data_IF_015280692488
#
_entry.id   IF_015280692488
#
_cell.length_a   1.000
_cell.length_b   1.000
_cell.length_c   1.000
_cell.angle_alpha   90.00
_cell.angle_beta   90.00
_cell.angle_gamma   90.00
#
_symmetry.space_group_name_H-M   'P 1'
#
loop_
_entity.id
_entity.type
_entity.pdbx_description
1 polymer ?
#
# COMPACT_ATOMS: atom_id res chain seq x y z
N UNK A 1 -24.79 53.69 12.26
CA UNK A 1 -23.45 54.62 12.44
C UNK A 1 -22.71 53.93 14.01
N UNK A 2 -22.46 52.80 14.34
CA UNK A 2 -21.80 52.41 15.60
C UNK A 2 -20.33 52.61 14.99
N UNK A 3 -19.35 53.24 15.80
CA UNK A 3 -18.16 53.47 15.68
C UNK A 3 -17.27 52.64 16.85
N UNK A 4 -16.55 52.07 15.81
CA UNK A 4 -15.20 51.31 17.05
C UNK A 4 -14.23 52.50 17.71
N UNK A 5 -14.12 52.79 18.40
CA UNK A 5 -12.58 52.93 18.75
C UNK A 5 -11.34 52.39 18.77
N UNK A 6 -10.37 52.98 18.72
CA UNK A 6 -8.94 51.94 18.07
C UNK A 6 -8.10 51.35 19.26
N UNK A 7 -7.54 50.67 18.61
CA UNK A 7 -5.97 49.63 19.78
C UNK A 7 -4.91 51.02 20.16
N UNK A 8 -4.59 51.40 21.67
CA UNK A 8 -3.37 50.48 21.72
C UNK A 8 -2.34 50.82 22.62
N UNK A 9 -1.57 49.96 23.57
CA UNK A 9 -0.08 50.43 24.10
C UNK A 9 -0.69 49.43 25.71
N UNK A 10 0.25 48.04 25.81
CA UNK A 10 0.99 47.67 25.94
C UNK A 10 1.87 48.58 27.16
N UNK A 11 1.72 47.66 28.40
CA UNK A 11 2.73 47.91 29.53
C UNK A 11 2.78 46.13 29.88
N UNK A 12 3.99 46.39 30.71
CA UNK A 12 4.61 45.02 30.87
C UNK A 12 4.82 44.76 32.39
N UNK A 13 4.30 43.78 32.85
CA UNK A 13 4.50 43.60 34.31
C UNK A 13 5.06 41.96 34.16
N UNK A 14 6.17 41.90 34.29
CA UNK A 14 7.20 40.67 35.12
C UNK A 14 6.53 39.71 36.00
N UNK A 15 6.43 38.58 35.81
CA UNK A 15 6.81 37.51 36.75
C UNK A 15 7.55 36.44 36.07
N UNK A 16 8.74 36.15 36.00
CA UNK A 16 10.01 35.39 36.29
C UNK A 16 9.10 34.04 37.84
N UNK A 17 9.17 32.95 37.36
CA UNK A 17 9.66 31.68 38.52
C UNK A 17 10.35 30.46 37.68
N UNK A 18 11.27 30.29 37.64
CA UNK A 18 12.12 29.48 37.52
C UNK A 18 11.93 28.53 39.31
N UNK A 19 11.69 27.49 38.78
CA UNK A 19 11.84 26.26 39.50
C UNK A 19 12.75 24.92 38.84
N UNK A 20 13.87 25.22 39.06
CA UNK A 20 14.55 23.38 38.51
C UNK A 20 14.29 22.79 39.81
N UNK A 21 13.73 21.46 39.23
CA UNK A 21 13.36 20.42 39.95
C UNK A 21 14.59 19.21 39.62
N UNK A 22 15.81 19.37 39.19
CA UNK A 22 16.72 18.27 39.62
C UNK A 22 15.70 17.19 40.40
N UNK A 23 15.65 16.14 39.91
CA UNK A 23 15.32 14.46 40.43
C UNK A 23 15.89 13.79 39.17
N UNK A 24 17.10 13.58 39.84
CA UNK A 24 17.76 11.69 39.79
C UNK A 24 17.63 10.86 38.84
N UNK A 25 18.48 10.45 37.65
CA UNK A 25 18.50 9.75 37.26
C UNK A 25 18.54 8.55 38.10
N UNK A 26 17.87 7.61 37.79
CA UNK A 26 18.29 6.24 38.55
C UNK A 26 18.49 4.71 37.70
N UNK A 27 19.68 4.68 37.32
CA UNK A 27 20.19 2.96 37.09
C UNK A 27 20.12 2.06 38.03
N UNK A 28 19.58 1.49 38.37
CA UNK A 28 20.08 -0.27 39.04
C UNK A 28 18.70 -0.71 39.27
N UNK A 29 18.44 -2.07 38.69
CA UNK A 29 19.29 -3.25 38.68
C UNK A 29 18.88 -4.16 37.57
N UNK A 30 18.67 -4.90 37.02
CA UNK A 30 19.05 -6.51 37.66
C UNK A 30 18.12 -7.22 38.34
N UNK A 31 17.93 -8.27 37.45
CA UNK A 31 17.27 -9.99 37.98
C UNK A 31 15.86 -9.11 38.51
N UNK A 32 15.02 -10.23 37.80
CA UNK A 32 14.55 -11.74 38.98
C UNK A 32 12.69 -11.52 38.27
N UNK A 33 12.61 -13.07 38.52
CA UNK A 33 10.86 -13.11 38.47
C UNK A 33 10.12 -14.37 36.90
N UNK A 34 11.16 -14.89 36.51
CA UNK A 34 10.87 -15.69 35.70
C UNK A 34 10.13 -16.78 36.81
N UNK A 35 8.90 -16.73 37.08
CA UNK A 35 8.48 -17.90 37.96
C UNK A 35 6.70 -17.55 38.02
N UNK A 36 6.08 -18.02 36.88
CA UNK A 36 4.87 -18.99 37.07
C UNK A 36 4.42 -20.17 36.69
N UNK A 37 4.54 -21.34 37.46
CA UNK A 37 3.84 -22.54 36.83
C UNK A 37 3.54 -22.91 35.62
N UNK A 38 4.17 -23.75 35.43
CA UNK A 38 3.58 -25.04 34.35
C UNK A 38 2.96 -26.06 35.83
N UNK A 39 1.67 -25.81 35.50
CA UNK A 39 0.94 -26.99 36.87
C UNK A 39 1.01 -27.91 35.77
N UNK A 40 1.16 -29.40 36.12
CA UNK A 40 0.92 -30.42 35.65
C UNK A 40 -0.56 -31.47 36.56
N UNK A 41 -1.43 -31.84 36.02
CA UNK A 41 -2.08 -31.88 36.11
C UNK A 41 -2.85 -33.41 35.90
N UNK A 42 -2.24 -34.84 36.68
CA UNK A 42 -2.14 -36.11 36.16
C UNK A 42 -3.48 -36.82 36.47
N UNK A 43 -4.03 -37.35 35.50
CA UNK A 43 -5.25 -38.68 35.43
C UNK A 43 -6.29 -38.87 36.56
N UNK A 44 -7.06 -38.57 35.78
CA UNK A 44 -8.34 -39.92 36.64
C UNK A 44 -8.91 -40.30 35.65
N UNK A 45 -8.92 -41.56 34.89
CA UNK A 45 -9.96 -42.60 33.99
C UNK A 45 -11.15 -43.08 34.45
N UNK A 46 -12.36 -43.21 34.46
CA UNK A 46 -13.12 -43.95 34.55
C UNK A 46 -13.81 -44.23 32.76
N UNK A 47 -13.50 -45.76 32.91
CA UNK A 47 -14.00 -46.03 31.29
C UNK A 47 -15.75 -46.18 31.60
N UNK A 48 -16.21 -46.00 30.23
CA UNK A 48 -17.37 -46.41 29.82
C UNK A 48 -18.62 -45.39 30.00
N UNK A 49 -18.51 -44.46 28.81
CA UNK A 49 -19.89 -44.87 27.78
C UNK A 49 -19.99 -44.66 26.57
N UNK A 50 -19.62 -45.11 25.69
CA UNK A 50 -19.34 -44.78 24.26
C UNK A 50 -20.57 -43.86 23.73
N UNK A 51 -20.28 -42.45 23.16
CA UNK A 51 -21.78 -41.58 22.72
C UNK A 51 -22.09 -41.91 21.25
N UNK A 52 -23.17 -42.16 20.72
CA UNK A 52 -23.34 -42.70 19.85
C UNK A 52 -22.44 -42.00 18.27
N UNK A 53 -22.21 -42.42 17.17
CA UNK A 53 -21.72 -41.76 16.26
C UNK A 53 -22.91 -40.63 15.77
N UNK A 54 -22.49 -39.53 16.26
CA UNK A 54 -23.10 -38.24 15.34
C UNK A 54 -23.31 -37.67 13.84
N UNK A 55 -23.99 -38.61 13.60
CA UNK A 55 -24.61 -37.94 11.89
C UNK A 55 -24.32 -36.75 11.68
N UNK A 56 -22.68 -36.40 11.19
CA UNK A 56 -22.92 -34.58 10.52
C UNK A 56 -23.20 -35.12 9.45
N UNK A 57 -24.47 -33.82 8.36
CA UNK A 57 -24.13 -34.17 6.68
C UNK A 57 -23.08 -34.05 6.28
N UNK A 58 -23.03 -35.17 5.47
CA UNK A 58 -22.37 -34.85 4.33
C UNK A 58 -22.01 -33.38 3.45
N UNK A 59 -20.66 -32.96 3.80
CA UNK A 59 -20.39 -31.44 3.14
C UNK A 59 -20.00 -32.07 1.80
N UNK A 60 -20.98 -32.59 0.40
CA UNK A 60 -20.47 -32.74 -0.58
C UNK A 60 -19.21 -32.00 -0.93
N UNK A 61 -18.12 -32.60 -1.15
CA UNK A 61 -16.86 -32.79 -1.66
C UNK A 61 -17.31 -31.99 -3.30
N UNK A 62 -17.32 -30.75 -3.16
CA UNK A 62 -17.02 -29.79 -4.81
C UNK A 62 -15.60 -30.13 -4.94
N UNK A 63 -14.81 -31.43 -5.48
CA UNK A 63 -13.89 -31.44 -6.71
C UNK A 63 -14.08 -30.04 -7.16
N UNK A 64 -13.53 -29.05 -7.37
CA UNK A 64 -12.94 -28.13 -8.66
C UNK A 64 -12.16 -28.90 -9.18
N UNK A 65 -12.41 -29.14 -10.40
CA UNK A 65 -11.90 -29.10 -11.76
C UNK A 65 -10.69 -28.44 -12.13
N UNK A 66 -9.56 -28.83 -11.68
CA UNK A 66 -8.44 -27.64 -12.00
C UNK A 66 -8.11 -28.63 -13.50
N UNK A 67 -8.81 -27.82 -14.26
CA UNK A 67 -8.34 -27.61 -15.73
C UNK A 67 -7.19 -27.30 -15.89
N UNK A 68 -6.36 -28.49 -15.66
CA UNK A 68 -4.83 -27.60 -16.39
C UNK A 68 -4.55 -27.21 -17.54
N UNK A 69 -4.34 -26.03 -17.61
CA UNK A 69 -4.19 -25.09 -19.03
C UNK A 69 -2.29 -25.49 -18.65
N UNK A 70 -2.39 -26.52 -19.60
CA UNK A 70 -1.29 -27.32 -19.99
C UNK A 70 -0.63 -25.89 -21.23
N UNK A 71 0.13 -25.36 -21.46
CA UNK A 71 1.15 -24.79 -22.23
C UNK A 71 0.44 -23.41 -22.67
N UNK A 72 1.41 -22.34 -21.76
CA UNK A 72 1.67 -21.68 -23.00
C UNK A 72 3.09 -20.60 -22.12
N UNK A 73 4.23 -20.78 -21.99
CA UNK A 73 5.34 -19.87 -22.16
C UNK A 73 4.31 -18.69 -22.15
N UNK A 74 3.99 -17.72 -21.52
CA UNK A 74 3.48 -16.33 -21.51
C UNK A 74 4.81 -15.48 -21.30
N UNK A 75 5.19 -15.17 -22.21
CA UNK A 75 5.65 -14.10 -22.71
C UNK A 75 4.60 -12.73 -21.89
N UNK A 76 4.92 -12.51 -20.44
CA UNK A 76 3.79 -11.88 -19.72
C UNK A 76 4.29 -10.15 -20.57
N UNK A 77 3.31 -9.66 -21.10
CA UNK A 77 3.05 -8.61 -22.08
C UNK A 77 4.15 -7.67 -20.92
N UNK A 78 4.75 -6.80 -21.80
CA UNK A 78 5.96 -5.78 -20.71
C UNK A 78 4.49 -5.41 -20.80
N UNK A 79 3.99 -4.81 -19.34
CA UNK A 79 2.77 -3.58 -19.43
C UNK A 79 3.50 -2.71 -18.71
N UNK A 80 4.63 -1.95 -20.04
CA UNK A 80 4.43 -0.83 -20.26
C UNK A 80 3.80 0.23 -19.72
N UNK A 81 3.82 0.80 -19.00
CA UNK A 81 3.01 1.56 -17.87
C UNK A 81 2.58 2.87 -18.58
N UNK A 82 2.09 2.96 -20.42
CA UNK A 82 1.79 3.29 -21.35
C UNK A 82 0.34 3.71 -21.76
N UNK A 83 -0.47 5.15 -21.68
CA UNK A 83 -0.85 5.32 -22.03
C UNK A 83 -2.00 4.26 -23.81
N UNK A 84 -2.64 4.26 -23.54
CA UNK A 84 -3.31 3.18 -24.82
C UNK A 84 -4.70 4.28 -25.36
N UNK A 85 -5.00 3.62 -26.37
CA UNK A 85 -6.07 4.50 -27.17
C UNK A 85 -7.32 4.26 -26.42
N UNK A 86 -8.33 4.93 -26.57
CA UNK A 86 -9.69 4.40 -26.69
C UNK A 86 -10.43 4.52 -27.79
N UNK A 87 -10.43 3.99 -28.89
CA UNK A 87 -11.08 3.83 -29.90
C UNK A 87 -12.47 4.02 -29.48
N UNK A 88 -13.44 3.38 -28.47
CA UNK A 88 -14.31 3.48 -28.38
C UNK A 88 -14.87 5.02 -27.64
N UNK A 89 -13.65 5.79 -27.68
CA UNK A 89 -14.24 7.30 -27.51
C UNK A 89 -13.55 7.99 -28.79
N UNK A 90 -13.21 7.34 -29.67
CA UNK A 90 -12.92 7.96 -30.67
C UNK A 90 -13.59 9.07 -31.77
N UNK A 91 -13.29 10.06 -31.79
CA UNK A 91 -13.96 11.01 -32.82
C UNK A 91 -13.56 10.46 -34.20
N UNK A 92 -14.07 9.68 -35.45
CA UNK A 92 -13.44 9.18 -36.52
C UNK A 92 -13.96 10.29 -37.23
N UNK A 93 -14.75 11.50 -37.19
CA UNK A 93 -14.84 12.96 -37.81
C UNK A 93 -13.99 13.63 -37.91
N UNK A 94 -13.45 14.16 -36.93
CA UNK A 94 -12.01 14.81 -37.17
C UNK A 94 -10.65 13.88 -37.25
N UNK A 95 -10.82 12.66 -36.58
CA UNK A 95 -9.84 11.85 -37.34
C UNK A 95 -9.36 11.59 -38.96
N UNK A 96 -10.64 11.53 -39.45
CA UNK A 96 -11.08 11.50 -41.08
C UNK A 96 -10.38 12.62 -41.75
N UNK A 97 -10.72 14.14 -41.05
CA UNK A 97 -10.19 15.24 -41.72
C UNK A 97 -9.07 15.34 -41.63
N UNK A 98 -8.35 14.90 -40.27
CA UNK A 98 -6.79 15.41 -39.95
C UNK A 98 -5.65 14.09 -40.31
N UNK A 99 -6.28 12.67 -40.99
CA UNK A 99 -5.59 11.63 -41.61
C UNK A 99 -5.98 12.09 -43.02
N UNK A 100 -6.85 13.33 -43.52
CA UNK A 100 -6.47 13.04 -45.13
C UNK A 100 -4.90 13.55 -45.66
N UNK A 101 -4.64 12.28 -46.64
CA UNK A 101 -3.31 11.82 -46.75
C UNK A 101 -3.02 12.15 -48.41
N UNK A 102 -3.15 13.33 -48.86
CA UNK A 102 -3.41 13.45 -51.06
C UNK A 102 -2.17 13.34 -51.35
N UNK A 103 -2.31 12.63 -52.68
CA UNK A 103 -1.02 12.35 -53.18
C UNK A 103 -0.08 13.08 -53.75
N UNK A 104 -0.70 14.22 -54.00
CA UNK A 104 0.49 15.42 -53.92
C UNK A 104 1.30 15.73 -52.86
N UNK A 105 1.20 14.99 -51.75
CA UNK A 105 2.03 15.30 -50.47
C UNK A 105 3.10 14.05 -49.86
N UNK A 106 2.99 13.28 -50.88
CA UNK A 106 3.38 11.52 -50.93
C UNK A 106 4.80 12.15 -52.13
N UNK A 107 4.55 12.66 -52.89
CA UNK A 107 5.25 12.50 -54.29
C UNK A 107 6.75 13.66 -54.24
N UNK A 108 7.29 13.16 -52.93
CA UNK A 108 8.52 13.63 -52.41
C UNK A 108 9.55 12.85 -53.46
N UNK A 109 10.89 13.44 -53.37
CA UNK A 109 11.51 13.13 -53.82
C UNK A 109 12.51 11.87 -53.59
N UNK A 110 12.30 12.04 -52.07
CA UNK A 110 13.05 10.77 -50.92
C UNK A 110 11.72 10.47 -50.22
N UNK A 111 11.57 9.10 -50.51
CA UNK A 111 10.95 7.96 -49.67
C UNK A 111 10.70 7.77 -48.38
N UNK A 112 12.33 8.07 -47.84
CA UNK A 112 11.91 8.21 -46.22
C UNK A 112 11.12 9.34 -45.76
N UNK A 113 11.47 10.53 -46.17
CA UNK A 113 10.56 11.73 -45.89
C UNK A 113 9.31 11.35 -46.27
N UNK A 114 8.65 10.54 -47.13
CA UNK A 114 7.57 10.21 -47.34
C UNK A 114 6.49 9.54 -46.32
N UNK A 115 7.52 8.50 -45.99
CA UNK A 115 6.96 7.45 -45.12
C UNK A 115 6.73 8.37 -43.27
N UNK A 116 7.75 9.65 -43.32
CA UNK A 116 7.61 10.09 -42.03
C UNK A 116 6.86 10.60 -41.98
N UNK A 117 6.30 11.88 -43.33
CA UNK A 117 5.20 12.01 -43.22
C UNK A 117 3.67 11.64 -42.87
N UNK A 118 3.43 10.66 -43.75
CA UNK A 118 2.21 9.52 -43.49
C UNK A 118 2.78 9.26 -41.98
N UNK A 119 3.52 8.77 -41.15
CA UNK A 119 2.97 8.35 -39.81
C UNK A 119 2.97 9.67 -39.09
N UNK A 120 3.62 10.59 -39.39
CA UNK A 120 3.55 11.57 -38.36
C UNK A 120 1.48 12.06 -38.70
N UNK A 121 1.70 12.43 -40.29
CA UNK A 121 -0.01 12.78 -40.16
C UNK A 121 -0.82 11.74 -39.15
N UNK A 122 -0.55 10.42 -39.33
CA UNK A 122 -1.61 9.19 -39.20
C UNK A 122 -1.56 9.38 -37.02
N UNK A 123 0.09 9.85 -36.46
CA UNK A 123 0.22 9.87 -35.03
C UNK A 123 -0.70 11.10 -34.76
N UNK A 124 0.00 12.34 -35.44
CA UNK A 124 -0.88 13.60 -34.80
C UNK A 124 -2.48 13.66 -35.42
N UNK A 125 -3.06 12.89 -36.05
CA UNK A 125 -4.53 12.47 -36.06
C UNK A 125 -4.77 11.82 -34.66
N UNK A 126 -4.36 10.88 -34.43
CA UNK A 126 -4.49 10.05 -33.48
C UNK A 126 -4.72 10.49 -31.86
N UNK A 127 -3.44 10.99 -32.07
CA UNK A 127 -3.32 11.98 -30.75
C UNK A 127 -4.51 13.35 -30.14
N UNK A 128 -5.14 13.94 -31.68
CA UNK A 128 -6.48 14.88 -31.51
C UNK A 128 -7.62 14.42 -31.74
N UNK A 129 -8.03 12.98 -31.88
CA UNK A 129 -9.48 12.66 -32.28
C UNK A 129 -9.63 11.47 -31.26
N UNK A 130 -8.57 10.48 -30.76
CA UNK A 130 -8.63 9.40 -30.13
C UNK A 130 -8.09 9.32 -28.70
N UNK A 131 -8.63 9.88 -27.60
CA UNK A 131 -8.33 10.12 -26.18
C UNK A 131 -7.80 8.50 -25.73
N UNK A 132 -5.93 8.88 -25.01
CA UNK A 132 -5.58 7.93 -24.48
C UNK A 132 -6.43 7.55 -23.27
N UNK A 133 -6.16 6.70 -22.46
CA UNK A 133 -6.22 6.23 -21.16
C UNK A 133 -5.29 6.83 -20.30
N UNK A 134 -6.08 7.29 -18.98
CA UNK A 134 -5.36 7.84 -18.55
C UNK A 134 -4.25 7.25 -17.63
N UNK A 135 -3.27 8.06 -17.40
CA UNK A 135 -1.70 7.28 -16.88
C UNK A 135 -2.33 6.41 -15.59
N UNK A 136 -1.87 5.22 -15.10
CA UNK A 136 -2.09 4.55 -14.04
C UNK A 136 -1.58 5.34 -13.13
N UNK A 137 -2.13 6.24 -12.50
CA UNK A 137 -1.48 7.12 -11.13
C UNK A 137 -0.70 6.03 -10.18
N UNK A 138 0.27 5.73 -9.69
CA UNK A 138 0.74 4.53 -8.96
C UNK A 138 -0.20 4.99 -7.94
N UNK A 139 -0.54 4.32 -6.63
CA UNK A 139 -1.17 4.57 -5.77
C UNK A 139 -0.18 5.14 -4.99
N UNK A 140 -0.56 6.12 -4.26
CA UNK A 140 0.38 6.55 -3.11
C UNK A 140 0.89 5.64 -2.21
N UNK A 141 1.63 5.30 -2.17
CA UNK A 141 2.46 4.26 -1.32
C UNK A 141 2.03 5.72 -0.01
N UNK A 142 1.53 4.20 1.13
CA UNK A 142 1.49 5.15 2.44
C UNK A 142 2.80 5.51 3.30
N UNK A 143 2.83 6.88 3.36
CA UNK A 143 4.42 7.41 4.03
C UNK A 143 5.28 7.04 4.70
N UNK A 144 4.24 6.01 6.15
CA UNK A 144 4.55 5.29 7.15
C UNK A 144 4.71 3.83 6.42
N UNK A 145 4.97 3.44 5.57
CA UNK A 145 5.48 2.30 4.76
C UNK A 145 6.71 2.02 4.52
N UNK A 146 7.43 1.74 5.04
CA UNK A 146 9.13 1.75 4.98
C UNK A 146 9.16 0.23 4.96
N UNK A 147 10.67 -0.10 4.73
CA UNK A 147 11.38 -1.25 4.94
C UNK A 147 11.39 -2.02 6.07
N UNK A 148 11.20 -2.10 7.07
CA UNK A 148 10.82 -2.45 8.49
C UNK A 148 9.27 -3.41 8.22
N UNK A 149 8.87 -2.16 7.91
CA UNK A 149 7.27 -2.90 7.71
C UNK A 149 6.85 -3.65 6.70
N UNK A 150 7.89 -4.18 5.61
CA UNK A 150 7.75 -4.87 4.45
C UNK A 150 8.44 -6.00 5.15
N UNK A 151 9.64 -6.60 5.54
CA UNK A 151 10.40 -7.38 6.69
C UNK A 151 9.18 -7.71 7.55
N UNK A 152 8.28 -7.07 8.32
CA UNK A 152 7.43 -7.54 9.27
C UNK A 152 6.51 -8.65 8.65
N UNK A 153 6.29 -8.47 7.15
CA UNK A 153 4.99 -9.54 6.80
C UNK A 153 5.79 -10.60 6.40
N UNK A 154 6.80 -11.13 6.93
CA UNK A 154 7.55 -12.61 7.48
C UNK A 154 5.86 -12.91 8.31
N UNK A 155 5.54 -12.14 9.31
CA UNK A 155 4.38 -12.94 9.39
C UNK A 155 3.34 -13.87 9.36
N UNK A 156 3.46 -13.78 7.64
CA UNK A 156 2.35 -14.37 6.93
C UNK A 156 2.92 -15.74 6.14
N UNK A 157 4.71 -15.51 6.43
CA UNK A 157 5.08 -17.06 5.80
C UNK A 157 4.85 -18.27 7.20
N UNK A 158 5.12 -17.13 7.97
CA UNK A 158 5.01 -18.24 9.70
C UNK A 158 2.96 -18.59 9.94
N UNK A 159 2.67 -17.75 9.27
CA UNK A 159 1.29 -18.16 9.33
C UNK A 159 1.17 -19.41 8.28
N UNK A 160 1.32 -19.04 7.36
CA UNK A 160 1.31 -19.92 6.22
C UNK A 160 1.86 -21.25 6.70
N UNK A 161 2.87 -21.51 7.48
CA UNK A 161 3.48 -22.61 7.62
C UNK A 161 2.61 -23.29 9.33
N UNK A 162 2.57 -22.71 9.72
CA UNK A 162 1.40 -23.09 11.18
C UNK A 162 0.13 -23.48 10.06
N UNK A 163 -0.30 -23.30 9.22
CA UNK A 163 -1.63 -23.37 8.55
C UNK A 163 -1.42 -24.82 7.78
N UNK A 164 -0.15 -25.02 7.50
CA UNK A 164 0.29 -26.57 6.88
C UNK A 164 0.38 -27.76 8.01
N UNK A 165 0.95 -26.72 8.90
CA UNK A 165 1.39 -27.53 10.22
C UNK A 165 1.10 -26.68 11.47
N UNK A 166 0.09 -27.66 11.36
CA UNK A 166 -0.21 -27.03 12.99
C UNK A 166 0.14 -27.90 14.47
N UNK A 167 1.30 -27.06 14.34
CA UNK A 167 2.44 -27.51 15.65
C UNK A 167 2.29 -26.70 16.84
N UNK A 168 2.21 -26.34 18.23
CA UNK A 168 2.45 -25.46 19.16
C UNK A 168 3.96 -24.12 18.67
N UNK A 169 4.87 -24.98 18.82
CA UNK A 169 5.95 -23.97 18.44
C UNK A 169 5.75 -23.38 16.92
N UNK A 170 5.18 -23.71 15.96
CA UNK A 170 4.40 -22.88 14.61
C UNK A 170 3.75 -21.77 15.13
N UNK A 171 2.67 -22.43 16.24
CA UNK A 171 1.90 -21.24 15.68
C UNK A 171 2.47 -20.14 17.47
N UNK A 172 3.04 -20.47 18.13
CA UNK A 172 4.35 -19.69 19.03
C UNK A 172 4.94 -18.49 18.51
N UNK A 173 5.67 -19.40 16.99
CA UNK A 173 6.68 -18.38 15.96
C UNK A 173 5.55 -17.32 15.44
N UNK A 174 4.14 -17.98 15.16
CA UNK A 174 3.52 -16.52 14.61
C UNK A 174 2.65 -16.10 15.33
N UNK A 175 2.44 -16.14 16.50
CA UNK A 175 1.86 -15.34 17.12
C UNK A 175 2.89 -14.33 17.91
N UNK A 176 3.99 -14.69 18.20
CA UNK A 176 5.64 -13.30 18.26
C UNK A 176 5.68 -12.78 16.98
N UNK A 177 5.67 -13.19 15.72
CA UNK A 177 5.36 -12.35 14.49
C UNK A 177 4.56 -11.42 14.17
N UNK A 178 3.72 -11.76 14.84
CA UNK A 178 2.34 -11.07 14.15
C UNK A 178 2.34 -9.97 15.53
N UNK A 179 2.30 -10.38 16.67
CA UNK A 179 2.72 -9.11 17.81
C UNK A 179 3.64 -8.42 17.20
N UNK A 180 4.89 -8.45 17.12
CA UNK A 180 6.31 -7.78 16.55
C UNK A 180 5.90 -6.53 14.82
N UNK A 181 5.23 -7.53 14.43
CA UNK A 181 4.56 -6.99 13.26
C UNK A 181 3.56 -5.53 13.18
N UNK A 182 2.19 -5.62 14.25
CA UNK A 182 1.92 -4.98 15.06
C UNK A 182 2.41 -3.87 15.52
N UNK A 183 3.44 -4.14 16.22
CA UNK A 183 4.52 -2.99 16.87
C UNK A 183 4.82 -2.26 15.53
N UNK A 184 5.83 -2.98 15.03
CA UNK A 184 6.45 -2.38 13.51
C UNK A 184 5.43 -0.98 13.09
N UNK A 185 4.03 -1.72 12.70
CA UNK A 185 3.62 -0.59 11.87
C UNK A 185 3.13 0.33 12.53
N UNK A 186 2.42 0.30 14.23
CA UNK A 186 2.46 1.50 14.64
C UNK A 186 3.37 2.45 14.90
N UNK A 187 4.58 1.40 15.37
CA UNK A 187 5.85 2.54 15.32
C UNK A 187 6.12 3.78 13.86
N UNK A 188 6.15 2.41 12.67
CA UNK A 188 6.37 3.23 11.33
C UNK A 188 5.04 4.63 11.37
N UNK A 189 4.14 4.31 11.75
CA UNK A 189 2.88 5.13 11.60
C UNK A 189 3.02 6.64 12.39
N UNK A 190 3.47 6.19 13.78
CA UNK A 190 3.97 7.67 14.35
C UNK A 190 4.70 7.92 13.83
N UNK A 191 5.97 7.51 14.01
CA UNK A 191 7.71 8.44 13.58
C UNK A 191 7.14 9.02 11.80
N UNK A 192 6.20 8.11 11.33
CA UNK A 192 5.89 8.93 9.55
C UNK A 192 4.85 10.40 10.06
N UNK A 193 4.08 10.22 10.88
CA UNK A 193 3.79 11.30 11.53
C UNK A 193 3.98 12.74 12.34
N UNK A 194 5.14 11.91 13.01
CA UNK A 194 6.52 13.02 13.74
C UNK A 194 6.78 13.83 12.68
N UNK A 195 7.35 13.09 11.62
CA UNK A 195 8.27 13.55 10.59
C UNK A 195 7.57 14.49 9.29
N UNK A 196 5.79 13.83 9.78
CA UNK A 196 5.30 14.98 8.50
C UNK A 196 4.99 16.25 9.36
N UNK A 197 4.59 16.30 10.74
CA UNK A 197 4.42 17.15 11.64
C UNK A 197 5.39 18.45 11.68
N UNK A 198 6.61 17.71 11.70
CA UNK A 198 7.55 18.56 11.64
C UNK A 198 8.47 19.20 10.65
N UNK A 199 7.91 18.91 9.27
CA UNK A 199 8.09 19.27 8.28
C UNK A 199 7.20 20.03 7.64
N UNK A 200 5.73 20.65 8.38
CA UNK A 200 5.96 21.93 8.54
C UNK A 200 6.01 22.88 9.15
N UNK A 201 6.83 23.65 8.46
CA UNK A 201 7.36 24.87 9.05
C UNK A 201 6.18 26.59 8.40
N UNK A 202 6.84 27.67 8.74
CA UNK A 202 6.07 28.92 8.14
C UNK A 202 6.21 29.26 7.08
N UNK A 203 6.88 28.72 6.34
CA UNK A 203 7.40 28.31 4.69
C UNK A 203 6.31 27.76 3.76
N UNK A 204 5.71 26.75 4.58
CA UNK A 204 4.84 25.93 4.05
C UNK A 204 3.58 26.27 3.49
N UNK A 205 3.53 26.06 2.17
CA UNK A 205 2.44 26.64 1.61
C UNK A 205 0.86 26.10 1.72
N UNK A 206 -0.16 26.51 1.61
CA UNK A 206 -0.95 25.97 1.49
C UNK A 206 -1.63 24.60 0.76
N UNK A 207 -0.53 24.70 -0.43
CA UNK A 207 -0.78 23.64 -1.73
C UNK A 207 -0.24 22.45 -1.58
N UNK A 208 0.50 22.65 -0.30
CA UNK A 208 1.54 21.70 0.19
C UNK A 208 1.35 20.92 1.17
N UNK A 209 0.38 21.59 1.74
CA UNK A 209 -0.52 20.83 3.01
C UNK A 209 -1.58 19.98 2.38
#
# INVERSE_FOLDING_TARGET
>A
MALLPPLEKRILQSRESDADTEMSSSSLSGEDALEYNMSEDLEDSPAVISPPPSSKPEKANKYKNSLAKNGSCAIKPHTTNQPRFLFQRADWTVFSQLADITETTVSTADISESVQYIANAITNASNSSIPKTLPRLRKFRKPWWNAACRDSRRENILWNRFRRYPTTENLVAFKHAKGLARRIRRRSQRESWINFISSIASSTSSKQL
#
